data_IF_799510539261
#
_entry.id   IF_799510539261
#
_cell.length_a   1.000
_cell.length_b   1.000
_cell.length_c   1.000
_cell.angle_alpha   90.00
_cell.angle_beta   90.00
_cell.angle_gamma   90.00
#
_symmetry.space_group_name_H-M   'P 1'
#
loop_
_entity.id
_entity.type
_entity.pdbx_description
1 polymer ?
#
# COMPACT_ATOMS: atom_id res chain seq x y z
N UNK A 1 -1.72 -11.82 51.63
CA UNK A 1 -2.17 -10.27 50.80
C UNK A 1 -0.83 -10.11 50.13
N UNK A 2 -0.40 -10.25 48.65
CA UNK A 2 0.60 -9.97 48.01
C UNK A 2 1.06 -7.91 48.44
N UNK A 3 2.28 -7.99 49.27
CA UNK A 3 3.05 -7.00 49.23
C UNK A 3 2.98 -5.28 49.16
N UNK A 4 2.89 -5.91 47.71
CA UNK A 4 3.97 -4.71 46.70
C UNK A 4 2.38 -3.24 46.49
N UNK A 5 1.35 -3.82 47.25
CA UNK A 5 0.36 -2.54 47.47
C UNK A 5 0.59 -1.54 49.04
N UNK A 6 1.58 -1.24 49.09
CA UNK A 6 2.34 -1.03 50.50
C UNK A 6 1.56 0.85 50.90
N UNK A 7 1.85 1.67 49.78
CA UNK A 7 1.62 2.80 50.10
C UNK A 7 0.42 3.62 48.63
N UNK A 8 -0.31 4.20 49.20
CA UNK A 8 -1.67 4.84 48.37
C UNK A 8 -1.03 5.48 47.38
N UNK A 9 -0.22 6.10 47.04
CA UNK A 9 0.92 6.31 45.85
C UNK A 9 0.85 5.36 44.99
N UNK A 10 1.35 4.14 45.24
CA UNK A 10 1.20 2.76 44.37
C UNK A 10 0.09 2.36 43.52
N UNK A 11 -1.16 2.03 45.10
CA UNK A 11 -2.61 2.05 44.20
C UNK A 11 -3.32 2.91 42.99
N UNK A 12 -2.96 3.86 43.26
CA UNK A 12 -3.34 5.10 42.34
C UNK A 12 -2.41 4.68 40.96
N UNK A 13 -1.24 4.55 40.88
CA UNK A 13 -0.66 4.26 39.75
C UNK A 13 -1.18 2.61 39.38
N UNK A 14 -1.64 1.60 40.29
CA UNK A 14 -1.89 1.07 39.65
C UNK A 14 -3.77 1.27 38.88
N UNK A 15 -4.32 1.85 39.36
CA UNK A 15 -5.68 2.24 39.14
C UNK A 15 -5.75 2.75 37.69
N UNK A 16 -4.97 3.81 37.64
CA UNK A 16 -4.35 4.45 36.79
C UNK A 16 -4.06 3.81 35.79
N UNK A 17 -3.06 2.86 35.48
CA UNK A 17 -2.74 1.37 34.58
C UNK A 17 -3.72 1.00 34.14
N UNK A 18 -4.99 0.29 34.74
CA UNK A 18 -6.16 -0.48 34.60
C UNK A 18 -6.84 0.64 34.13
N UNK A 19 -7.30 1.98 34.40
CA UNK A 19 -7.84 2.68 33.75
C UNK A 19 -7.51 2.90 32.52
N UNK A 20 -6.38 2.92 31.90
CA UNK A 20 -5.41 3.27 30.76
C UNK A 20 -5.83 2.18 29.92
N UNK A 21 -5.29 0.83 30.54
CA UNK A 21 -5.39 -0.32 29.88
C UNK A 21 -6.70 -0.41 28.92
N UNK A 22 -8.23 0.05 30.14
CA UNK A 22 -9.64 -0.55 29.99
C UNK A 22 -9.52 0.86 28.94
N UNK A 23 -9.09 1.86 28.66
CA UNK A 23 -9.75 3.01 27.47
C UNK A 23 -8.93 2.30 26.42
N UNK A 24 -7.54 2.03 26.24
CA UNK A 24 -6.93 1.38 25.25
C UNK A 24 -7.97 0.47 24.63
N UNK A 25 -8.27 -0.51 25.31
CA UNK A 25 -9.22 -1.47 25.23
C UNK A 25 -10.58 -1.37 24.11
N UNK A 26 -11.04 -0.05 24.93
CA UNK A 26 -12.26 0.60 24.08
C UNK A 26 -12.08 1.05 22.73
N UNK A 27 -10.78 1.89 22.77
CA UNK A 27 -10.12 2.30 21.62
C UNK A 27 -9.77 1.32 20.45
N UNK A 28 -9.40 0.13 21.12
CA UNK A 28 -8.78 -0.95 20.21
C UNK A 28 -10.35 -1.49 19.71
N UNK A 29 -11.61 -1.77 20.48
CA UNK A 29 -12.19 -2.17 19.62
C UNK A 29 -13.88 -1.69 19.46
N UNK A 30 -13.64 0.15 19.34
CA UNK A 30 -14.28 1.16 18.54
C UNK A 30 -13.79 1.77 17.18
N UNK A 31 -12.18 2.22 17.57
CA UNK A 31 -11.57 2.69 16.83
C UNK A 31 -10.44 2.29 15.80
N UNK A 32 -10.60 0.96 15.22
CA UNK A 32 -9.63 -0.03 14.75
C UNK A 32 -9.31 0.80 14.07
N UNK A 33 -10.36 1.29 12.78
CA UNK A 33 -9.86 2.34 11.44
C UNK A 33 -9.62 3.71 12.05
N UNK A 34 -9.47 3.97 13.04
CA UNK A 34 -9.07 5.59 13.50
C UNK A 34 -7.53 5.21 13.79
N UNK A 35 -7.12 4.23 14.16
CA UNK A 35 -5.73 3.33 14.09
C UNK A 35 -4.59 3.70 12.97
N UNK A 36 -5.35 2.86 12.27
CA UNK A 36 -4.60 2.68 11.63
C UNK A 36 -3.71 3.57 10.22
N UNK A 37 -3.81 4.52 10.51
CA UNK A 37 -2.68 5.96 9.99
C UNK A 37 -1.40 5.74 11.26
N UNK A 38 -1.81 5.57 12.50
CA UNK A 38 -1.15 5.92 13.50
C UNK A 38 -0.27 4.63 13.42
N UNK A 39 -0.62 2.95 12.94
CA UNK A 39 0.11 1.99 12.70
C UNK A 39 0.95 2.29 11.39
N UNK A 40 0.26 2.64 10.34
CA UNK A 40 1.39 3.26 9.22
C UNK A 40 2.17 3.90 9.53
N UNK A 41 1.91 5.18 10.34
CA UNK A 41 3.08 6.07 10.93
C UNK A 41 4.23 5.35 11.66
N UNK A 42 3.79 4.51 12.57
CA UNK A 42 4.38 4.17 13.18
C UNK A 42 5.66 3.01 12.39
N UNK A 43 5.02 2.12 11.27
CA UNK A 43 5.91 1.60 10.35
C UNK A 43 6.74 2.36 9.46
N UNK A 44 6.31 3.63 9.36
CA UNK A 44 6.75 4.47 8.36
C UNK A 44 8.11 4.89 8.97
N UNK A 45 7.94 5.30 10.42
CA UNK A 45 8.50 6.23 11.21
C UNK A 45 10.00 4.78 11.70
N UNK A 46 9.44 3.44 12.09
CA UNK A 46 10.78 2.69 12.10
C UNK A 46 11.77 3.11 10.45
N UNK A 47 11.01 2.59 9.29
CA UNK A 47 12.17 2.54 8.29
C UNK A 47 12.32 3.93 8.27
N UNK A 48 12.34 4.88 8.40
CA UNK A 48 13.10 6.16 8.07
C UNK A 48 13.94 6.60 8.92
N UNK A 49 13.75 5.92 11.01
CA UNK A 49 14.56 6.17 11.00
C UNK A 49 15.64 5.74 10.99
N UNK A 50 16.76 4.80 9.93
CA UNK A 50 17.95 4.33 10.18
C UNK A 50 18.62 5.31 9.30
N UNK A 51 17.53 5.70 8.18
CA UNK A 51 18.06 6.68 7.09
C UNK A 51 18.43 8.32 7.66
N UNK A 52 17.30 8.98 8.36
CA UNK A 52 17.14 10.12 8.99
C UNK A 52 18.49 9.93 9.59
N UNK A 53 18.88 8.98 10.93
CA UNK A 53 19.90 9.14 11.63
C UNK A 53 20.79 9.06 11.39
N UNK A 54 21.04 8.32 10.06
CA UNK A 54 22.62 8.11 9.58
C UNK A 54 22.94 9.32 8.67
N UNK A 55 21.49 10.46 8.00
CA UNK A 55 21.85 11.68 7.23
C UNK A 55 22.27 12.51 8.16
N UNK A 56 21.42 12.67 9.39
CA UNK A 56 22.09 13.31 10.69
C UNK A 56 23.25 13.55 10.86
N UNK A 57 23.84 11.94 10.84
CA UNK A 57 25.60 12.28 11.30
C UNK A 57 26.58 12.17 10.37
N UNK A 58 25.78 12.62 9.49
CA UNK A 58 26.72 12.79 8.13
C UNK A 58 26.49 14.22 7.97
N UNK A 59 25.67 15.45 8.76
CA UNK A 59 25.33 16.47 8.22
C UNK A 59 26.56 17.15 8.52
N UNK A 60 26.43 18.19 7.57
CA UNK A 60 28.18 19.36 7.97
C UNK A 60 28.09 19.91 9.52
N UNK A 61 29.62 19.87 10.55
CA UNK A 61 29.58 20.68 11.90
C UNK A 61 29.00 21.72 11.42
N UNK A 62 28.72 22.79 10.79
CA UNK A 62 28.45 24.41 11.16
C UNK A 62 26.96 23.75 11.44
N UNK A 63 26.32 22.78 11.66
CA UNK A 63 24.61 23.15 12.03
C UNK A 63 25.10 22.80 13.57
N UNK A 64 25.31 23.47 14.54
CA UNK A 64 25.56 23.03 16.38
C UNK A 64 24.35 22.50 16.98
N UNK A 65 23.50 22.61 16.35
CA UNK A 65 22.15 22.06 17.06
C UNK A 65 21.93 20.55 16.57
N UNK A 66 21.87 19.67 17.24
CA UNK A 66 21.78 17.98 17.20
C UNK A 66 20.10 17.71 16.25
N UNK A 67 19.22 19.07 17.10
CA UNK A 67 17.97 19.02 17.08
C UNK A 67 17.39 19.38 15.34
N UNK A 68 18.30 20.95 14.91
CA UNK A 68 18.29 21.46 13.57
C UNK A 68 18.87 20.40 12.60
N UNK A 69 20.00 19.48 12.47
CA UNK A 69 20.30 18.55 11.85
C UNK A 69 19.36 17.48 11.78
N UNK A 70 19.17 16.79 12.77
CA UNK A 70 17.73 16.07 12.38
C UNK A 70 16.64 16.54 11.84
N UNK A 71 16.34 17.75 12.28
CA UNK A 71 15.12 18.17 10.91
C UNK A 71 15.29 18.68 9.70
N UNK A 72 16.39 18.60 9.43
CA UNK A 72 17.29 19.37 7.90
C UNK A 72 17.27 17.62 7.69
N UNK A 73 17.61 16.42 8.30
CA UNK A 73 17.52 15.11 7.52
C UNK A 73 16.13 14.47 7.27
N UNK A 74 15.63 15.09 8.20
CA UNK A 74 13.63 14.66 8.16
C UNK A 74 13.31 15.57 6.43
N UNK A 75 13.78 16.46 6.60
CA UNK A 75 13.22 17.23 5.47
C UNK A 75 13.83 16.65 3.98
N UNK A 76 14.87 16.28 4.17
CA UNK A 76 16.08 15.67 2.83
C UNK A 76 15.22 14.40 2.46
N UNK A 77 15.10 13.29 3.59
CA UNK A 77 14.32 12.24 3.21
C UNK A 77 13.02 12.68 2.81
N UNK A 78 12.11 13.67 3.09
CA UNK A 78 10.93 13.67 3.03
C UNK A 78 10.73 14.08 1.22
N UNK A 79 11.62 15.31 1.22
CA UNK A 79 11.85 15.73 0.06
C UNK A 79 12.23 14.28 -1.38
N UNK A 80 13.11 13.97 -0.82
CA UNK A 80 13.69 12.88 -1.50
C UNK A 80 12.38 11.44 -1.74
N UNK A 81 12.03 11.18 -0.78
CA UNK A 81 10.50 10.30 -0.92
C UNK A 81 9.63 10.60 -1.84
N UNK A 82 9.18 12.27 -1.52
CA UNK A 82 8.04 12.52 -2.32
C UNK A 82 8.09 12.81 -3.87
N UNK A 83 10.19 13.44 -3.62
CA UNK A 83 9.93 13.90 -5.34
C UNK A 83 9.94 12.39 -5.88
N UNK A 84 10.61 11.47 -5.84
CA UNK A 84 10.30 10.03 -6.18
C UNK A 84 9.27 9.42 -6.34
N UNK A 85 7.91 9.39 -5.86
CA UNK A 85 6.99 9.30 -6.16
C UNK A 85 6.29 10.53 -6.75
N UNK A 86 6.02 11.52 -6.87
CA UNK A 86 6.07 12.85 -7.86
C UNK A 86 6.13 12.64 -9.20
N UNK A 87 7.81 12.02 -9.31
CA UNK A 87 8.12 11.60 -10.16
C UNK A 87 7.61 10.27 -10.93
N UNK A 88 7.50 9.05 -10.14
CA UNK A 88 6.61 8.20 -10.75
C UNK A 88 5.83 8.52 -11.03
N UNK A 89 4.45 9.19 -9.92
CA UNK A 89 3.25 9.07 -10.24
C UNK A 89 2.79 10.06 -11.34
N UNK A 90 3.97 11.44 -11.64
CA UNK A 90 3.86 11.80 -13.20
C UNK A 90 4.15 11.18 -14.45
N UNK A 91 4.66 10.39 -14.52
CA UNK A 91 4.89 9.29 -15.37
C UNK A 91 4.14 8.30 -15.83
N UNK A 92 3.82 7.80 -14.49
CA UNK A 92 2.54 6.86 -14.10
C UNK A 92 1.11 7.06 -14.65
N UNK A 93 0.45 8.26 -14.11
CA UNK A 93 -0.85 8.70 -14.03
C UNK A 93 -0.99 8.96 -15.75
N UNK A 94 -0.31 9.84 -16.74
CA UNK A 94 -0.79 9.90 -17.70
C UNK A 94 -0.34 8.58 -18.83
N UNK A 95 0.08 7.39 -18.56
CA UNK A 95 0.54 6.53 -19.05
C UNK A 95 -0.34 5.38 -19.08
N UNK A 96 -1.39 5.25 -17.76
CA UNK A 96 -2.44 4.38 -17.74
C UNK A 96 -4.04 4.98 -18.10
N UNK A 97 -3.82 6.65 -18.32
CA UNK A 97 -4.85 7.25 -18.75
C UNK A 97 -5.05 6.72 -20.69
N UNK A 98 -3.56 7.54 -20.97
CA UNK A 98 -3.31 6.98 -22.67
C UNK A 98 -3.87 4.91 -22.59
N UNK A 99 -3.41 5.02 -22.03
CA UNK A 99 -3.74 2.93 -22.72
C UNK A 99 -5.02 3.12 -22.46
N UNK A 100 -5.52 3.13 -21.04
CA UNK A 100 -6.99 3.00 -20.44
C UNK A 100 -8.12 3.86 -21.79
N UNK A 101 -7.53 4.90 -22.42
CA UNK A 101 -8.22 5.12 -22.89
C UNK A 101 -7.88 4.63 -24.89
N UNK A 102 -6.83 4.12 -25.27
CA UNK A 102 -6.94 3.38 -26.42
C UNK A 102 -7.52 2.04 -25.90
N UNK A 103 -6.72 1.63 -24.97
CA UNK A 103 -7.92 0.13 -24.83
C UNK A 103 -10.04 -0.08 -25.12
N UNK A 104 -10.23 1.46 -24.34
CA UNK A 104 -11.37 2.03 -25.28
C UNK A 104 -12.29 2.18 -26.14
N UNK A 105 -10.57 2.80 -26.99
CA UNK A 105 -10.86 2.99 -28.84
C UNK A 105 -10.65 1.84 -29.60
N UNK A 106 -9.75 1.30 -29.31
CA UNK A 106 -9.28 -0.11 -29.70
C UNK A 106 -10.76 -1.19 -29.56
N UNK A 107 -11.43 -1.38 -28.13
CA UNK A 107 -12.33 -1.73 -28.37
C UNK A 107 -13.60 -2.35 -29.30
N UNK A 108 -13.97 -1.04 -30.07
CA UNK A 108 -14.68 -1.51 -31.25
C UNK A 108 -14.14 -2.39 -32.59
N UNK A 109 -12.69 -1.97 -32.56
CA UNK A 109 -12.20 -2.70 -33.66
C UNK A 109 -11.73 -4.04 -33.16
N UNK A 110 -11.78 -4.29 -32.19
CA UNK A 110 -11.47 -5.72 -31.12
C UNK A 110 -13.01 -6.00 -31.63
N UNK A 111 -13.93 -5.56 -31.58
CA UNK A 111 -15.32 -6.31 -31.73
C UNK A 111 -15.49 -6.60 -32.90
N UNK A 112 -14.86 -5.49 -33.83
CA UNK A 112 -14.93 -6.14 -35.73
C UNK A 112 -14.02 -7.48 -36.13
N UNK A 113 -12.87 -7.33 -35.80
CA UNK A 113 -12.16 -8.44 -35.62
C UNK A 113 -11.98 -9.47 -35.24
N UNK A 114 -12.59 -9.93 -34.02
CA UNK A 114 -13.56 -10.99 -33.42
C UNK A 114 -14.83 -11.69 -34.17
N UNK A 115 -15.13 -10.08 -34.84
CA UNK A 115 -16.93 -10.48 -35.78
C UNK A 115 -15.87 -11.40 -36.93
N UNK A 116 -15.14 -10.77 -37.19
CA UNK A 116 -14.72 -10.91 -38.61
C UNK A 116 -13.51 -12.54 -38.49
N UNK A 117 -12.89 -12.95 -37.66
CA UNK A 117 -12.22 -13.95 -37.35
C UNK A 117 -13.22 -15.00 -36.91
N UNK A 118 -14.37 -15.03 -35.99
CA UNK A 118 -15.76 -15.57 -35.40
C UNK A 118 -16.77 -15.81 -36.28
N UNK A 119 -16.63 -14.60 -37.37
CA UNK A 119 -17.53 -15.42 -38.41
C UNK A 119 -16.70 -16.41 -39.31
N UNK A 120 -16.30 -17.37 -39.01
CA UNK A 120 -16.79 -18.77 -39.84
C UNK A 120 -17.89 -18.73 -40.58
N UNK A 121 -17.87 -18.84 -41.93
CA UNK A 121 -18.99 -18.82 -42.95
C UNK A 121 -19.91 -18.84 -42.25
N UNK A 122 -20.88 -18.20 -41.45
CA UNK A 122 -22.17 -18.56 -40.90
C UNK A 122 -23.61 -18.17 -42.36
N UNK A 123 -22.96 -17.41 -42.82
CA UNK A 123 -23.91 -17.74 -44.02
C UNK A 123 -23.91 -18.41 -44.55
N UNK A 124 -22.91 -19.55 -44.79
CA UNK A 124 -22.46 -20.60 -45.88
C UNK A 124 -22.92 -21.91 -44.95
N UNK A 125 -23.40 -21.92 -43.22
CA UNK A 125 -24.04 -22.35 -42.67
C UNK A 125 -25.46 -22.53 -42.04
N UNK A 126 -25.84 -21.43 -41.99
CA UNK A 126 -27.39 -20.55 -42.28
C UNK A 126 -27.88 -20.75 -43.14
N UNK A 127 -27.74 -21.29 -44.93
CA UNK A 127 -28.46 -21.46 -45.73
C UNK A 127 -29.30 -22.77 -45.77
N UNK A 128 -28.44 -23.97 -44.97
CA UNK A 128 -28.55 -24.99 -44.52
C UNK A 128 -29.98 -25.11 -43.48
N UNK A 129 -29.99 -24.01 -42.72
CA UNK A 129 -30.87 -23.88 -41.28
C UNK A 129 -32.45 -22.94 -41.65
N UNK A 130 -33.34 -23.60 -41.34
CA UNK A 130 -34.64 -23.33 -41.63
C UNK A 130 -34.62 -21.82 -41.05
N UNK A 131 -35.18 -21.10 -41.79
CA UNK A 131 -35.32 -19.38 -40.94
C UNK A 131 -35.60 -18.97 -39.54
N UNK A 132 -36.59 -19.82 -39.27
CA UNK A 132 -36.87 -19.59 -37.50
C UNK A 132 -35.61 -19.34 -36.55
N UNK A 133 -34.43 -20.48 -36.94
CA UNK A 133 -33.76 -21.00 -35.97
C UNK A 133 -32.40 -19.88 -36.07
N UNK A 134 -32.35 -18.94 -37.87
CA UNK A 134 -31.37 -18.18 -38.08
C UNK A 134 -31.37 -16.97 -37.11
N UNK A 135 -32.82 -16.47 -36.89
CA UNK A 135 -32.85 -14.98 -35.90
C UNK A 135 -32.41 -15.12 -34.49
N UNK A 136 -32.75 -16.58 -33.95
CA UNK A 136 -32.68 -17.19 -32.47
C UNK A 136 -31.00 -17.06 -32.68
N UNK A 137 -30.08 -17.90 -33.57
CA UNK A 137 -28.79 -17.84 -33.16
C UNK A 137 -28.24 -15.76 -33.79
N UNK A 138 -28.50 -15.53 -34.47
CA UNK A 138 -27.92 -14.18 -34.82
C UNK A 138 -28.08 -13.51 -33.23
N UNK A 139 -29.33 -13.38 -32.93
CA UNK A 139 -29.38 -12.80 -31.63
C UNK A 139 -28.65 -13.14 -30.46
N UNK A 140 -28.42 -14.71 -29.94
CA UNK A 140 -27.63 -15.00 -29.03
C UNK A 140 -26.02 -15.04 -29.45
N UNK A 141 -25.12 -14.76 -30.47
CA UNK A 141 -24.19 -13.98 -30.77
C UNK A 141 -24.20 -12.98 -30.54
N UNK A 142 -25.09 -12.05 -30.78
CA UNK A 142 -25.08 -10.63 -30.70
C UNK A 142 -25.11 -10.64 -29.50
N UNK A 143 -25.95 -11.17 -28.37
CA UNK A 143 -26.47 -10.96 -27.20
C UNK A 143 -24.92 -10.99 -26.54
N UNK A 144 -24.28 -11.97 -26.77
CA UNK A 144 -22.57 -12.97 -26.08
C UNK A 144 -21.82 -11.98 -26.15
N UNK A 145 -21.59 -11.33 -27.61
CA UNK A 145 -21.06 -10.42 -27.77
C UNK A 145 -20.97 -9.18 -27.23
N UNK A 146 -21.99 -9.19 -26.50
CA UNK A 146 -22.70 -7.67 -25.88
C UNK A 146 -22.15 -7.87 -24.31
N UNK A 147 -22.38 -9.00 -24.27
CA UNK A 147 -21.92 -9.33 -22.37
C UNK A 147 -20.66 -9.15 -22.43
N UNK A 148 -19.69 -9.44 -23.29
CA UNK A 148 -18.14 -9.50 -23.48
C UNK A 148 -17.79 -8.59 -23.61
N UNK A 149 -18.34 -7.98 -24.43
CA UNK A 149 -18.07 -5.84 -24.63
C UNK A 149 -18.06 -5.20 -22.92
N UNK A 150 -19.68 -5.58 -22.54
CA UNK A 150 -19.73 -5.05 -21.19
C UNK A 150 -19.39 -5.49 -20.07
N UNK A 151 -18.86 -6.75 -20.09
CA UNK A 151 -17.84 -7.18 -19.17
C UNK A 151 -16.58 -6.82 -19.12
N UNK A 152 -15.84 -6.26 -20.40
CA UNK A 152 -14.65 -5.67 -20.73
C UNK A 152 -14.86 -4.15 -20.45
N UNK A 153 -15.62 -3.63 -20.36
CA UNK A 153 -16.09 -2.40 -20.38
C UNK A 153 -15.96 -1.95 -18.53
N UNK A 154 -16.90 -3.37 -17.77
CA UNK A 154 -16.90 -2.91 -16.69
C UNK A 154 -15.75 -3.61 -15.94
N UNK A 155 -14.57 -4.14 -16.09
CA UNK A 155 -13.17 -4.62 -15.84
C UNK A 155 -12.81 -3.77 -15.79
N UNK A 156 -12.53 -2.52 -17.32
CA UNK A 156 -11.37 -1.29 -17.02
C UNK A 156 -12.60 0.12 -15.92
N UNK A 157 -13.49 -0.09 -15.57
CA UNK A 157 -13.95 1.32 -15.13
C UNK A 157 -13.73 0.53 -13.65
N UNK A 158 -14.17 -0.81 -13.55
CA UNK A 158 -13.40 -1.50 -11.95
C UNK A 158 -11.93 -1.14 -11.82
N UNK A 159 -11.32 -1.39 -12.69
CA UNK A 159 -9.43 -0.54 -12.23
C UNK A 159 -9.33 0.70 -12.40
N UNK A 160 -10.08 1.39 -12.72
CA UNK A 160 -9.89 2.93 -12.59
C UNK A 160 -10.57 3.23 -12.06
N UNK A 161 -11.96 2.49 -10.92
CA UNK A 161 -11.90 2.88 -9.67
C UNK A 161 -11.66 2.17 -8.76
N UNK A 162 -10.24 1.65 -8.76
CA UNK A 162 -9.60 0.86 -8.04
C UNK A 162 -7.99 1.51 -7.90
N UNK A 163 -7.91 2.24 -8.81
CA UNK A 163 -6.84 2.90 -8.79
C UNK A 163 -6.91 4.44 -8.29
N UNK A 164 -8.52 5.18 -8.67
CA UNK A 164 -9.01 5.97 -7.88
C UNK A 164 -8.85 5.98 -6.37
N UNK A 165 -9.93 5.03 -6.10
CA UNK A 165 -9.93 4.62 -4.48
C UNK A 165 -9.01 4.45 -3.78
N UNK A 166 -7.62 4.09 -4.21
CA UNK A 166 -6.71 4.30 -3.55
C UNK A 166 -5.76 5.05 -3.61
N UNK A 167 -5.81 6.25 -5.01
CA UNK A 167 -4.89 7.47 -4.91
C UNK A 167 -6.03 8.21 -3.85
N UNK A 168 -7.35 7.86 -3.28
CA UNK A 168 -8.04 8.92 -2.37
C UNK A 168 -7.51 8.32 -0.92
N UNK A 169 -7.61 7.27 -1.30
CA UNK A 169 -7.07 6.06 0.10
C UNK A 169 -5.80 7.13 0.66
N UNK A 170 -4.52 7.60 -0.41
CA UNK A 170 -3.13 7.28 0.06
C UNK A 170 -4.12 8.92 0.67
N UNK A 171 -4.34 10.21 0.08
CA UNK A 171 -4.58 11.28 0.11
C UNK A 171 -5.35 11.45 1.37
N UNK A 172 -5.95 10.62 1.75
CA UNK A 172 -6.78 10.20 3.05
C UNK A 172 -5.75 10.20 4.02
N UNK A 173 -4.38 9.72 4.15
CA UNK A 173 -3.39 8.89 4.82
C UNK A 173 -2.48 10.03 5.18
N UNK A 174 -2.97 11.71 4.57
CA UNK A 174 -2.10 12.63 4.79
C UNK A 174 -1.60 13.09 6.33
N UNK A 175 -2.22 12.32 7.27
CA UNK A 175 -2.05 12.17 8.28
C UNK A 175 -0.77 11.49 9.02
N UNK A 176 -0.74 10.61 8.38
CA UNK A 176 1.07 10.03 8.45
C UNK A 176 1.81 10.15 8.46
N UNK A 177 2.23 10.80 7.10
CA UNK A 177 3.59 11.61 7.61
C UNK A 177 3.69 12.82 8.53
N UNK A 178 2.78 13.29 8.67
CA UNK A 178 2.89 14.45 9.94
C UNK A 178 2.75 14.33 10.36
N UNK A 179 2.08 12.34 11.42
CA UNK A 179 2.63 12.32 12.85
C UNK A 179 4.06 11.57 12.52
N UNK A 180 4.29 11.61 11.49
CA UNK A 180 5.75 10.17 11.21
C UNK A 180 6.82 11.74 11.50
N UNK A 181 7.00 13.12 11.38
CA UNK A 181 7.71 13.76 11.12
C UNK A 181 7.92 14.07 12.84
N UNK A 182 6.49 14.28 13.52
CA UNK A 182 6.64 14.48 14.66
C UNK A 182 7.14 13.80 15.69
N UNK A 183 6.73 12.54 15.40
CA UNK A 183 7.78 11.20 15.98
C UNK A 183 8.98 11.16 15.38
N UNK A 184 9.71 11.11 14.60
CA UNK A 184 11.01 11.12 14.15
C UNK A 184 11.51 12.73 14.72
N UNK A 185 10.94 13.72 15.08
CA UNK A 185 11.79 14.72 15.20
C UNK A 185 12.52 14.69 16.73
N UNK A 186 11.23 14.23 17.44
CA UNK A 186 11.46 13.77 19.08
C UNK A 186 11.64 12.19 19.46
N UNK A 187 12.16 11.61 18.60
CA UNK A 187 12.61 9.76 19.03
C UNK A 187 12.85 9.51 20.47
N UNK A 188 14.56 10.98 20.29
CA UNK A 188 15.88 10.56 21.68
C UNK A 188 14.83 11.08 22.59
N UNK A 189 13.90 12.17 22.67
CA UNK A 189 12.91 12.28 23.98
C UNK A 189 12.15 11.34 24.43
N UNK A 190 11.16 10.75 23.19
CA UNK A 190 10.41 9.32 23.36
C UNK A 190 11.41 8.52 24.30
N UNK A 191 12.66 8.14 23.91
CA UNK A 191 13.20 6.84 24.27
C UNK A 191 14.02 7.24 25.84
N UNK A 192 14.28 8.43 25.83
CA UNK A 192 14.40 8.53 27.32
C UNK A 192 13.51 8.83 27.94
N UNK A 193 12.15 9.29 27.59
CA UNK A 193 11.10 9.59 28.79
C UNK A 193 10.44 7.73 29.10
N UNK A 194 10.33 6.73 27.91
CA UNK A 194 9.98 5.51 27.50
C UNK A 194 11.04 4.83 29.11
N UNK A 195 12.26 4.68 28.70
CA UNK A 195 13.29 4.03 30.24
C UNK A 195 13.20 4.63 31.22
N UNK A 196 12.68 6.03 31.43
CA UNK A 196 12.63 5.76 32.60
C UNK A 196 11.14 6.11 33.05
N UNK A 197 10.20 5.48 32.44
CA UNK A 197 9.12 4.97 32.65
C UNK A 197 9.33 3.15 33.55
N UNK A 198 10.17 2.89 32.77
CA UNK A 198 10.55 1.00 32.98
C UNK A 198 11.24 1.12 34.20
N UNK A 199 10.97 0.21 35.25
CA UNK A 199 11.54 -0.07 36.71
C UNK A 199 13.08 -0.75 36.26
N UNK A 200 14.10 -0.39 37.10
CA UNK A 200 15.30 -0.70 37.21
C UNK A 200 15.20 -2.53 36.28
N UNK A 201 14.44 -2.90 37.23
CA UNK A 201 14.91 -4.86 37.47
C UNK A 201 14.07 -5.34 35.82
N UNK A 202 13.37 -4.64 35.31
CA UNK A 202 13.44 -5.19 33.98
C UNK A 202 13.74 -4.26 32.61
N UNK A 203 14.28 -3.60 33.17
CA UNK A 203 15.22 -2.70 31.70
C UNK A 203 15.74 -3.71 31.18
N UNK A 204 16.04 -4.47 31.05
CA UNK A 204 17.45 -5.17 30.34
C UNK A 204 16.49 -5.93 29.61
N UNK A 205 15.44 -7.04 30.15
CA UNK A 205 14.49 -7.49 29.38
C UNK A 205 14.15 -7.49 28.58
N UNK A 206 13.26 -5.63 28.66
CA UNK A 206 12.98 -5.16 27.84
C UNK A 206 13.27 -4.84 26.73
N UNK A 207 15.15 -4.10 26.90
CA UNK A 207 15.80 -4.05 26.07
C UNK A 207 16.04 -5.47 24.74
N UNK A 208 16.57 -5.71 25.63
CA UNK A 208 16.70 -7.15 24.76
C UNK A 208 15.31 -7.80 23.90
N UNK A 209 13.97 -7.52 24.34
CA UNK A 209 12.81 -8.10 23.81
C UNK A 209 12.78 -6.80 22.66
N UNK A 210 12.96 -5.74 22.85
CA UNK A 210 12.85 -4.55 22.19
C UNK A 210 13.99 -5.00 20.27
N UNK A 211 15.33 -5.51 20.92
CA UNK A 211 16.56 -5.88 19.99
C UNK A 211 16.12 -7.01 19.21
N UNK A 212 15.23 -8.32 19.31
CA UNK A 212 14.61 -9.00 19.21
C UNK A 212 13.42 -8.51 17.83
N UNK A 213 12.63 -7.95 18.04
CA UNK A 213 11.90 -7.46 17.53
C UNK A 213 12.00 -6.44 16.66
N UNK A 214 13.02 -5.65 16.65
CA UNK A 214 13.97 -4.83 15.98
C UNK A 214 14.61 -5.78 14.61
N UNK A 215 15.07 -6.77 15.32
CA UNK A 215 15.86 -7.72 14.25
C UNK A 215 15.03 -8.58 13.00
N UNK A 216 13.51 -8.94 14.17
CA UNK A 216 12.67 -9.29 13.25
C UNK A 216 11.58 -8.40 12.10
N UNK A 217 11.51 -7.27 12.38
CA UNK A 217 11.23 -6.34 11.84
C UNK A 217 12.08 -6.23 10.44
N UNK A 218 13.58 -5.44 11.00
CA UNK A 218 14.33 -5.61 9.70
C UNK A 218 14.88 -6.79 8.86
N UNK A 219 14.35 -7.79 9.20
CA UNK A 219 14.33 -9.26 8.26
C UNK A 219 12.83 -9.07 7.55
N UNK A 220 11.76 -9.01 7.81
CA UNK A 220 10.54 -8.80 7.33
C UNK A 220 10.87 -7.46 6.20
N UNK A 221 11.06 -6.86 6.80
CA UNK A 221 11.08 -5.32 5.75
C UNK A 221 12.18 -5.56 4.59
N UNK A 222 13.37 -6.23 5.03
CA UNK A 222 13.71 -7.23 3.54
C UNK A 222 13.65 -7.69 2.65
N UNK A 223 12.93 -8.60 2.94
CA UNK A 223 11.91 -10.18 2.59
C UNK A 223 11.17 -8.81 1.72
N UNK A 224 10.38 -8.23 2.43
CA UNK A 224 8.78 -7.66 1.58
C UNK A 224 9.62 -6.84 0.37
N UNK A 225 10.41 -6.41 0.54
CA UNK A 225 11.25 -5.52 -0.25
C UNK A 225 11.95 -6.30 -1.35
N UNK A 226 12.31 -7.48 -1.33
CA UNK A 226 12.84 -8.91 -1.69
C UNK A 226 11.30 -9.42 -3.28
N UNK A 227 10.37 -9.25 -2.24
CA UNK A 227 9.47 -9.93 -2.53
C UNK A 227 8.76 -9.30 -3.72
N UNK A 228 8.52 -8.05 -3.51
CA UNK A 228 8.09 -6.61 -4.72
C UNK A 228 9.35 -6.63 -5.70
N UNK A 229 10.57 -6.82 -6.01
CA UNK A 229 11.06 -7.06 -6.61
C UNK A 229 11.48 -8.19 -7.47
N UNK A 230 11.14 -9.48 -6.68
CA UNK A 230 10.70 -10.28 -7.30
C UNK A 230 9.03 -10.62 -8.59
N UNK A 231 8.04 -10.24 -7.58
CA UNK A 231 6.40 -10.50 -8.29
C UNK A 231 6.78 -9.14 -9.32
N UNK A 232 7.41 -8.28 -8.95
CA UNK A 232 7.44 -7.17 -10.34
C UNK A 232 8.05 -7.54 -11.12
N UNK A 233 9.27 -8.21 -11.49
CA UNK A 233 9.94 -8.94 -12.13
C UNK A 233 9.22 -9.65 -13.15
N UNK A 234 8.99 -10.95 -11.98
CA UNK A 234 8.70 -12.16 -12.70
C UNK A 234 6.88 -11.33 -13.62
N UNK A 235 6.41 -10.54 -13.11
CA UNK A 235 5.11 -10.07 -14.18
C UNK A 235 5.36 -9.46 -14.68
N UNK A 236 6.20 -8.46 -14.64
CA UNK A 236 7.15 -7.80 -16.28
C UNK A 236 7.25 -8.81 -17.04
N UNK A 237 8.01 -10.01 -16.52
CA UNK A 237 8.73 -11.12 -17.57
C UNK A 237 7.44 -11.71 -18.17
N UNK A 238 6.47 -12.24 -17.26
CA UNK A 238 5.17 -13.31 -17.97
C UNK A 238 4.23 -12.20 -18.56
N UNK A 239 4.22 -11.21 -18.28
CA UNK A 239 3.08 -9.90 -19.55
C UNK A 239 3.52 -10.03 -20.82
N UNK A 240 5.54 -9.87 -20.81
CA UNK A 240 6.66 -9.56 -21.64
C UNK A 240 6.12 -10.71 -22.93
N UNK A 241 6.44 -12.11 -22.01
CA UNK A 241 6.06 -13.36 -22.70
C UNK A 241 5.03 -13.38 -23.12
N UNK A 242 4.15 -13.24 -23.32
CA UNK A 242 2.49 -12.96 -23.25
C UNK A 242 2.31 -11.97 -24.47
N UNK A 243 3.22 -11.13 -24.80
CA UNK A 243 2.52 -10.19 -25.96
C UNK A 243 1.79 -8.73 -25.42
N UNK A 244 1.60 -9.08 -23.94
CA UNK A 244 0.88 -7.61 -23.70
C UNK A 244 1.85 -6.28 -23.80
N UNK A 245 1.38 -5.58 -24.13
CA UNK A 245 2.34 -3.83 -24.09
C UNK A 245 2.10 -3.60 -22.90
N UNK A 246 3.23 -2.84 -22.95
CA UNK A 246 3.61 -2.42 -21.63
C UNK A 246 4.02 -3.07 -20.59
N UNK A 247 4.34 -4.58 -21.22
CA UNK A 247 4.66 -5.34 -19.41
C UNK A 247 5.52 -5.09 -18.22
N UNK A 248 6.41 -3.85 -18.24
CA UNK A 248 7.10 -3.70 -18.12
C UNK A 248 6.91 -2.85 -16.76
N UNK A 249 5.70 -1.66 -17.15
CA UNK A 249 4.77 -0.65 -16.43
C UNK A 249 3.79 -1.41 -15.68
N UNK A 250 3.30 -2.29 -15.86
CA UNK A 250 2.19 -3.81 -15.34
C UNK A 250 3.14 -4.36 -14.41
N UNK A 251 3.78 -4.46 -14.21
CA UNK A 251 4.78 -5.64 -13.45
C UNK A 251 5.59 -5.02 -12.65
N UNK A 252 6.13 -3.68 -12.83
CA UNK A 252 6.69 -2.30 -11.99
C UNK A 252 5.25 -2.13 -11.01
N UNK A 253 3.72 -1.59 -11.49
CA UNK A 253 2.49 -1.77 -10.32
C UNK A 253 2.67 -2.94 -9.32
N UNK A 254 2.69 -3.98 -10.26
CA UNK A 254 2.73 -5.27 -9.37
C UNK A 254 3.24 -5.36 -8.35
N UNK A 255 4.43 -5.16 -8.50
CA UNK A 255 5.76 -5.02 -7.83
C UNK A 255 5.78 -3.94 -6.34
N UNK A 256 5.04 -3.09 -7.14
CA UNK A 256 4.48 -1.57 -5.99
C UNK A 256 3.30 -2.38 -4.93
N UNK A 257 2.35 -2.38 -5.84
CA UNK A 257 1.36 -3.06 -5.12
C UNK A 257 1.43 -4.30 -3.96
N UNK A 258 2.53 -5.34 -4.40
CA UNK A 258 2.68 -6.16 -3.31
C UNK A 258 2.90 -5.89 -1.53
N UNK A 259 3.58 -4.28 -1.66
CA UNK A 259 4.17 -3.71 -0.73
C UNK A 259 2.75 -3.49 0.29
N UNK A 260 2.17 -3.27 -0.12
CA UNK A 260 0.53 -3.57 0.58
C UNK A 260 -0.09 -4.73 0.80
N UNK A 261 -0.43 -4.92 2.16
CA UNK A 261 -0.48 -7.01 2.37
C UNK A 261 -2.18 -6.80 1.89
N UNK A 262 -2.72 -7.50 1.83
CA UNK A 262 -4.01 -7.75 1.24
C UNK A 262 -4.91 -6.80 0.94
N UNK A 263 -4.89 -5.89 0.33
CA UNK A 263 -6.17 -5.63 -0.68
C UNK A 263 -7.25 -6.72 -1.57
N UNK A 264 -7.52 -7.38 -0.51
CA UNK A 264 -7.99 -8.91 -1.24
C UNK A 264 -8.76 -9.41 0.00
N UNK A 265 -10.04 -9.65 0.23
CA UNK A 265 -11.42 -8.89 -0.87
C UNK A 265 -11.94 -8.08 -0.06
N UNK A 266 -12.31 -7.12 -0.62
CA UNK A 266 -13.32 -6.42 0.11
C UNK A 266 -14.60 -5.73 -1.46
N UNK A 267 -15.23 -6.89 -2.15
CA UNK A 267 -16.08 -7.14 -3.17
C UNK A 267 -16.72 -8.46 -3.10
#
# INVERSE_FOLDING_TARGET
>A
MPTWMGTGKQRLRAVLFILLGLFLYWVLLNGGAALVPFFLGAVLVYILLPVVDGLAHVAPRPIRDRHAARILAIVVVYIVIFGLLAALLSYFIPELISQGQQLITQLPGLYAKVTANFSVDIDAYLDRIPQGIRSSVEQGVNTTIKAIGDALQKGIESTVKTVWATVSFIVGMVIVPVWAFLVLSNVGAARRAFSRMLPESIREDVYNVIGIVDGLAGAYLRGQLILCLVIGAASAIMLAALGVPQALLLGTIAGILEVIPNLGPFL
#
